data_IF_537436868763
#
_entry.id   IF_537436868763
#
_cell.length_a   1.000
_cell.length_b   1.000
_cell.length_c   1.000
_cell.angle_alpha   90.00
_cell.angle_beta   90.00
_cell.angle_gamma   90.00
#
_symmetry.space_group_name_H-M   'P 1'
#
loop_
_entity.id
_entity.type
_entity.pdbx_description
1 polymer ?
#
# COMPACT_ATOMS: atom_id res chain seq x y z
N UNK A 1 -52.35 11.21 -45.31
CA UNK A 1 -50.68 11.45 -44.98
C UNK A 1 -50.67 10.30 -43.57
N UNK A 2 -50.92 8.67 -43.64
CA UNK A 2 -50.52 7.64 -43.94
C UNK A 2 -49.12 8.03 -42.74
N UNK A 3 -48.51 6.66 -42.43
CA UNK A 3 -49.33 5.32 -41.85
C UNK A 3 -48.86 4.75 -41.15
N UNK A 4 -48.63 3.74 -40.36
CA UNK A 4 -48.29 2.62 -39.73
C UNK A 4 -47.08 2.07 -39.97
N UNK A 5 -46.38 1.53 -38.83
CA UNK A 5 -45.96 0.09 -38.69
C UNK A 5 -45.03 0.31 -37.91
N UNK A 6 -45.08 -0.80 -37.04
CA UNK A 6 -44.20 -1.73 -36.34
C UNK A 6 -43.69 -2.84 -36.89
N UNK A 7 -42.07 -3.19 -36.81
CA UNK A 7 -41.20 -4.64 -37.08
C UNK A 7 -40.29 -4.97 -36.40
N UNK A 8 -40.73 -6.05 -36.17
CA UNK A 8 -39.15 -7.08 -35.43
C UNK A 8 -38.19 -6.96 -35.65
N UNK A 9 -36.44 -7.31 -35.69
CA UNK A 9 -35.54 -7.85 -36.23
C UNK A 9 -35.00 -8.23 -34.92
N UNK A 10 -34.77 -9.91 -35.17
CA UNK A 10 -34.37 -10.46 -34.31
C UNK A 10 -32.64 -10.56 -34.05
N UNK A 11 -31.99 -10.25 -32.91
CA UNK A 11 -30.19 -11.19 -33.13
C UNK A 11 -30.08 -12.22 -32.93
N UNK A 12 -29.84 -13.35 -33.90
CA UNK A 12 -29.48 -14.30 -33.53
C UNK A 12 -28.49 -14.78 -31.94
N UNK A 13 -28.55 -15.41 -31.23
CA UNK A 13 -27.64 -15.75 -30.38
C UNK A 13 -26.59 -16.81 -30.92
N UNK A 14 -26.02 -16.91 -30.46
CA UNK A 14 -24.59 -18.14 -29.98
C UNK A 14 -23.35 -16.96 -29.73
N UNK A 15 -22.65 -18.09 -28.34
CA UNK A 15 -21.72 -17.86 -28.16
C UNK A 15 -21.01 -17.56 -26.68
N UNK A 16 -21.33 -19.12 -25.78
CA UNK A 16 -20.37 -19.09 -24.79
C UNK A 16 -18.99 -18.98 -24.59
N UNK A 17 -18.24 -18.32 -23.77
CA UNK A 17 -16.87 -18.90 -23.49
C UNK A 17 -16.75 -18.30 -22.26
N UNK A 18 -15.44 -18.28 -21.46
CA UNK A 18 -15.34 -18.66 -19.97
C UNK A 18 -14.55 -17.34 -19.90
N UNK A 19 -14.34 -17.08 -18.25
CA UNK A 19 -13.27 -15.90 -17.73
C UNK A 19 -11.89 -15.98 -18.64
N UNK A 20 -11.04 -15.20 -18.87
CA UNK A 20 -9.80 -15.07 -18.15
C UNK A 20 -9.19 -13.65 -18.29
N UNK A 21 -9.39 -12.92 -16.97
CA UNK A 21 -7.98 -11.97 -17.11
C UNK A 21 -7.40 -11.60 -18.13
N UNK A 22 -8.08 -10.37 -18.58
CA UNK A 22 -7.30 -8.94 -19.45
C UNK A 22 -5.58 -8.95 -18.98
N UNK A 23 -5.08 -10.00 -18.51
CA UNK A 23 -3.60 -9.19 -18.75
C UNK A 23 -3.08 -8.48 -19.82
N UNK A 24 -2.80 -7.77 -19.43
CA UNK A 24 -2.22 -6.05 -20.16
C UNK A 24 -1.13 -6.58 -21.24
N UNK A 25 -0.89 -6.85 -22.24
CA UNK A 25 0.04 -7.03 -23.03
C UNK A 25 0.71 -6.08 -23.14
N UNK A 26 2.14 -5.81 -22.67
CA UNK A 26 2.98 -5.08 -23.10
C UNK A 26 3.71 -5.62 -24.14
N UNK A 27 3.20 -4.03 -25.10
CA UNK A 27 3.63 -3.96 -26.27
C UNK A 27 5.36 -3.09 -26.22
N UNK A 28 6.13 -4.08 -27.28
CA UNK A 28 7.31 -3.11 -27.51
C UNK A 28 7.27 -2.72 -28.95
N UNK A 29 8.00 -1.80 -29.27
CA UNK A 29 8.26 -0.71 -30.45
C UNK A 29 8.59 -1.53 -32.00
N UNK A 30 8.15 -2.88 -31.42
CA UNK A 30 8.78 -3.52 -32.68
C UNK A 30 7.84 -5.06 -33.49
N UNK A 31 6.84 -5.05 -32.87
CA UNK A 31 5.89 -5.58 -32.98
C UNK A 31 5.73 -7.34 -32.91
N UNK A 32 6.67 -7.53 -33.06
CA UNK A 32 7.14 -8.58 -32.75
C UNK A 32 6.81 -9.87 -31.71
N UNK A 33 5.64 -10.74 -31.70
CA UNK A 33 4.61 -11.31 -30.85
C UNK A 33 5.65 -13.07 -30.38
N UNK A 34 6.87 -12.32 -29.10
CA UNK A 34 7.24 -13.22 -28.47
C UNK A 34 8.66 -13.25 -28.34
N UNK A 35 9.67 -12.72 -28.02
CA UNK A 35 10.68 -13.40 -27.72
C UNK A 35 10.78 -13.26 -26.13
N UNK A 36 10.38 -14.49 -25.65
CA UNK A 36 10.90 -14.73 -24.21
C UNK A 36 11.93 -14.15 -23.77
N UNK A 37 12.31 -13.78 -22.28
CA UNK A 37 13.77 -13.43 -22.63
C UNK A 37 14.71 -14.52 -22.83
N UNK A 38 16.19 -14.39 -23.00
CA UNK A 38 16.87 -15.08 -22.99
C UNK A 38 17.29 -17.03 -21.97
N UNK A 39 16.22 -16.05 -20.54
CA UNK A 39 16.59 -16.72 -19.37
C UNK A 39 15.77 -18.17 -19.75
N UNK A 40 14.95 -18.18 -20.70
CA UNK A 40 13.76 -18.85 -21.10
C UNK A 40 14.15 -20.07 -22.12
N UNK A 41 15.30 -20.09 -22.47
CA UNK A 41 15.79 -20.94 -23.64
C UNK A 41 16.78 -22.12 -22.86
N UNK A 42 15.85 -23.05 -23.23
CA UNK A 42 16.12 -24.68 -22.47
C UNK A 42 17.46 -25.03 -22.72
N UNK A 43 18.76 -24.37 -23.68
CA UNK A 43 19.60 -24.99 -23.87
C UNK A 43 20.84 -23.68 -23.83
N UNK A 44 20.77 -23.13 -22.66
CA UNK A 44 22.38 -22.43 -22.49
C UNK A 44 23.14 -23.20 -21.70
N UNK A 45 24.34 -23.39 -21.55
CA UNK A 45 25.32 -24.25 -21.05
C UNK A 45 25.88 -23.24 -20.23
N UNK A 46 25.56 -22.64 -19.19
CA UNK A 46 26.55 -21.79 -18.68
C UNK A 46 26.41 -20.99 -17.71
N UNK A 47 27.04 -22.12 -16.37
CA UNK A 47 26.93 -21.86 -15.07
C UNK A 47 25.58 -21.21 -14.35
N UNK A 48 24.82 -22.27 -13.94
CA UNK A 48 23.98 -22.18 -12.99
C UNK A 48 24.75 -22.29 -11.83
N UNK A 49 25.10 -21.40 -11.71
CA UNK A 49 25.63 -20.81 -10.24
C UNK A 49 24.46 -21.09 -9.30
N UNK A 50 24.04 -22.46 -8.70
CA UNK A 50 23.13 -22.23 -7.69
C UNK A 50 22.94 -21.24 -6.77
N UNK A 51 22.50 -20.13 -6.54
CA UNK A 51 21.80 -19.04 -5.74
C UNK A 51 22.38 -19.88 -4.40
N UNK A 52 23.51 -19.20 -3.83
CA UNK A 52 23.83 -20.16 -2.23
C UNK A 52 22.55 -20.05 -1.54
N UNK A 53 22.21 -21.12 -1.27
CA UNK A 53 21.11 -21.15 -0.31
C UNK A 53 20.42 -19.81 0.78
N UNK A 54 19.55 -19.47 0.26
CA UNK A 54 19.08 -18.41 0.97
C UNK A 54 19.92 -17.62 1.68
N UNK A 55 20.68 -17.16 1.52
CA UNK A 55 21.31 -15.41 2.60
C UNK A 55 19.74 -15.44 2.79
N UNK A 56 19.59 -15.94 4.08
CA UNK A 56 18.62 -15.61 4.88
C UNK A 56 18.25 -13.88 5.01
N UNK A 57 16.84 -13.76 4.33
CA UNK A 57 16.47 -11.96 4.26
C UNK A 57 16.64 -12.53 5.88
N UNK A 58 17.87 -11.73 6.51
CA UNK A 58 17.56 -12.12 7.95
C UNK A 58 16.26 -10.95 8.27
N UNK A 59 15.25 -11.89 9.04
CA UNK A 59 14.04 -10.97 9.65
C UNK A 59 14.13 -10.15 10.12
N UNK A 60 14.39 -9.42 9.72
CA UNK A 60 14.12 -7.53 10.46
C UNK A 60 13.02 -8.34 11.12
N UNK A 61 13.38 -7.81 12.76
CA UNK A 61 12.28 -7.81 13.21
C UNK A 61 11.25 -6.60 13.03
N UNK A 62 10.02 -7.00 13.06
CA UNK A 62 8.94 -6.34 12.22
C UNK A 62 8.79 -4.92 12.90
N UNK A 63 9.04 -3.36 12.00
CA UNK A 63 9.58 -2.27 12.03
C UNK A 63 8.15 -1.19 11.51
N UNK A 64 7.44 -0.66 12.09
CA UNK A 64 6.76 0.68 11.34
C UNK A 64 7.41 1.95 11.13
N UNK A 65 7.20 1.87 9.94
CA UNK A 65 7.63 3.52 9.24
C UNK A 65 6.90 4.91 10.10
N UNK A 66 7.16 5.40 10.66
CA UNK A 66 6.33 6.92 11.30
C UNK A 66 6.90 7.84 10.69
N UNK A 67 6.21 8.72 10.14
CA UNK A 67 6.10 10.21 9.74
C UNK A 67 5.27 11.12 10.19
N UNK A 68 5.78 12.34 11.43
CA UNK A 68 4.97 13.09 12.13
C UNK A 68 5.33 14.65 12.12
N UNK A 69 4.70 15.59 11.89
CA UNK A 69 4.14 17.19 11.53
C UNK A 69 4.81 17.58 12.91
N UNK A 70 5.45 18.74 13.44
CA UNK A 70 5.72 19.83 14.36
C UNK A 70 5.05 21.24 14.04
N UNK A 71 4.56 21.53 15.07
CA UNK A 71 4.29 23.42 13.95
C UNK A 71 5.68 24.02 14.06
N UNK A 72 6.61 23.51 14.89
CA UNK A 72 8.10 23.79 14.91
C UNK A 72 9.26 23.88 13.30
N UNK A 73 8.02 23.01 12.15
CA UNK A 73 8.94 22.72 11.16
C UNK A 73 8.13 22.51 10.29
N UNK A 74 8.46 22.88 8.82
CA UNK A 74 7.43 22.74 7.69
C UNK A 74 7.92 21.56 7.33
N UNK A 75 9.28 20.97 7.31
CA UNK A 75 9.79 19.88 7.03
C UNK A 75 9.01 18.41 8.26
N UNK A 76 8.12 17.14 7.34
CA UNK A 76 8.09 16.69 8.27
C UNK A 76 9.29 15.29 8.78
N UNK A 77 9.01 14.86 9.75
CA UNK A 77 10.54 13.86 10.28
C UNK A 77 9.65 12.56 10.03
N UNK A 78 10.85 11.61 9.92
CA UNK A 78 10.76 10.08 9.55
C UNK A 78 11.65 9.40 10.52
N UNK A 79 10.91 8.56 11.43
CA UNK A 79 11.33 7.38 11.93
C UNK A 79 10.84 6.22 12.20
N UNK A 80 11.67 5.54 12.73
CA UNK A 80 11.00 3.84 12.80
C UNK A 80 11.11 3.05 14.31
N UNK A 81 9.65 2.68 14.57
CA UNK A 81 9.30 1.76 15.38
C UNK A 81 9.46 0.66 15.01
N UNK A 82 10.55 -0.46 16.55
CA UNK A 82 10.92 -1.56 15.50
C UNK A 82 9.78 -2.52 16.21
N UNK A 83 8.54 -2.42 16.20
CA UNK A 83 7.32 -2.96 16.27
C UNK A 83 6.18 -3.53 15.42
N UNK A 84 5.58 -4.51 15.59
CA UNK A 84 4.18 -4.06 14.20
C UNK A 84 3.56 -2.98 14.71
N UNK A 85 2.49 -2.65 13.28
CA UNK A 85 1.94 -1.49 13.75
C UNK A 85 0.49 -1.56 14.44
N UNK A 86 -0.38 -2.92 14.46
CA UNK A 86 -1.00 -3.81 15.78
C UNK A 86 -0.47 -3.05 17.22
N UNK A 87 0.76 -3.38 17.38
CA UNK A 87 1.14 -3.48 18.56
C UNK A 87 1.48 -2.24 19.11
N UNK A 88 1.75 -1.38 18.56
CA UNK A 88 2.14 0.16 18.58
C UNK A 88 0.79 0.60 19.43
N UNK A 89 1.69 1.26 20.47
CA UNK A 89 0.80 2.37 21.74
C UNK A 89 1.55 3.29 21.60
N UNK A 90 0.36 4.70 22.20
CA UNK A 90 0.82 5.74 22.32
C UNK A 90 2.14 6.41 22.89
N UNK A 91 2.43 5.22 23.76
CA UNK A 91 3.54 5.29 24.52
C UNK A 91 4.82 5.36 23.96
N UNK A 92 4.66 4.16 22.94
CA UNK A 92 5.90 3.48 22.54
C UNK A 92 6.04 4.98 20.95
N UNK A 93 4.96 5.70 20.95
CA UNK A 93 5.54 6.90 19.64
C UNK A 93 5.91 8.09 20.63
N UNK A 94 5.57 8.24 21.74
CA UNK A 94 6.17 9.03 22.74
C UNK A 94 7.81 9.39 23.15
N UNK A 95 8.30 7.62 23.02
CA UNK A 95 9.32 7.47 23.04
C UNK A 95 10.17 7.78 21.65
N UNK A 96 9.33 7.60 20.50
CA UNK A 96 9.95 8.22 19.36
C UNK A 96 10.17 9.61 19.19
N UNK A 97 9.15 10.17 19.96
CA UNK A 97 9.23 11.75 19.90
C UNK A 97 10.28 12.41 20.72
N UNK A 98 10.47 11.97 21.99
CA UNK A 98 11.81 12.27 22.81
C UNK A 98 11.33 13.87 23.41
N UNK A 99 10.36 14.37 23.41
CA UNK A 99 9.98 15.75 23.78
C UNK A 99 9.75 16.19 24.93
N UNK A 100 10.36 17.17 25.90
CA UNK A 100 9.74 17.33 27.29
C UNK A 100 8.44 18.29 26.73
N UNK A 101 7.27 18.69 27.46
CA UNK A 101 6.45 19.17 27.23
C UNK A 101 4.73 18.50 27.34
N UNK A 102 3.48 18.95 26.95
CA UNK A 102 2.48 18.44 26.79
C UNK A 102 1.81 18.52 25.60
N UNK A 103 1.54 17.83 24.74
CA UNK A 103 1.32 17.50 23.20
C UNK A 103 -0.03 16.78 23.05
N UNK A 104 -0.63 17.34 22.36
CA UNK A 104 -2.04 16.65 21.43
C UNK A 104 -1.32 15.28 20.41
N UNK A 105 -1.96 14.42 20.08
CA UNK A 105 -1.21 13.33 19.10
C UNK A 105 -2.65 13.12 18.03
N UNK A 106 -2.29 13.84 16.96
CA UNK A 106 -3.29 13.33 16.14
C UNK A 106 -2.44 12.28 14.66
N UNK A 107 -3.42 11.32 15.00
CA UNK A 107 -2.71 10.42 13.65
C UNK A 107 -4.25 10.16 12.20
N UNK A 108 -3.36 10.22 11.85
CA UNK A 108 -4.34 9.82 10.08
C UNK A 108 -3.97 8.23 10.45
N UNK A 109 -6.26 8.07 9.92
CA UNK A 109 -6.79 7.47 9.88
C UNK A 109 -7.49 6.72 8.85
N UNK A 110 -8.31 5.66 8.75
CA UNK A 110 -9.60 5.38 7.91
C UNK A 110 -10.65 5.33 8.69
N UNK A 111 -11.65 6.07 9.10
CA UNK A 111 -12.61 5.72 9.35
C UNK A 111 -13.89 5.05 8.43
N UNK A 112 -14.65 4.20 9.13
CA UNK A 112 -15.69 3.59 8.16
C UNK A 112 -16.75 4.35 7.46
N UNK A 113 -17.16 5.31 8.04
CA UNK A 113 -18.29 6.22 8.00
C UNK A 113 -17.60 7.39 7.26
N UNK A 114 -16.41 8.32 7.64
CA UNK A 114 -16.14 9.14 7.56
C UNK A 114 -15.25 9.38 6.34
N UNK A 115 -14.39 8.35 6.30
CA UNK A 115 -13.46 8.01 5.33
C UNK A 115 -11.98 8.55 6.17
N UNK A 116 -10.73 8.98 5.00
CA UNK A 116 -9.92 9.96 5.76
C UNK A 116 -10.15 10.83 7.29
N UNK A 117 -9.69 10.53 8.49
CA UNK A 117 -10.01 11.65 9.41
C UNK A 117 -8.95 11.45 10.05
N UNK A 118 -8.65 12.50 10.71
CA UNK A 118 -7.08 12.87 11.97
C UNK A 118 -8.14 12.22 13.49
N UNK A 119 -7.14 11.39 13.54
CA UNK A 119 -8.25 10.74 15.44
C UNK A 119 -6.99 10.93 16.32
N UNK A 120 -7.38 11.57 17.61
CA UNK A 120 -6.76 11.94 18.47
C UNK A 120 -6.63 11.04 19.60
N UNK A 121 -5.78 10.46 20.18
CA UNK A 121 -5.45 9.67 20.90
C UNK A 121 -4.45 9.86 22.05
N UNK A 122 -5.75 9.69 23.51
CA UNK A 122 -5.45 10.33 24.69
C UNK A 122 -4.69 9.31 25.91
N UNK A 123 -4.47 7.89 25.52
CA UNK A 123 -3.84 7.54 26.56
C UNK A 123 -2.81 6.40 26.17
N UNK A 124 -1.94 6.66 27.24
CA UNK A 124 -0.17 5.88 26.51
C UNK A 124 -0.94 4.33 26.10
N UNK A 125 -1.48 3.75 26.45
CA UNK A 125 -2.39 2.09 26.43
C UNK A 125 -2.99 2.04 25.14
N UNK A 126 -3.70 3.00 25.01
CA UNK A 126 -4.60 2.74 23.33
C UNK A 126 -3.33 2.95 22.13
N UNK A 127 -4.02 2.37 21.42
CA UNK A 127 -3.37 1.14 20.06
C UNK A 127 -3.44 2.97 19.14
N UNK A 128 -2.23 2.90 18.45
CA UNK A 128 -1.96 4.51 17.50
C UNK A 128 -2.83 3.89 16.07
N UNK A 129 -3.60 4.45 15.74
CA UNK A 129 -4.06 4.02 13.89
C UNK A 129 -3.01 4.11 13.02
N UNK A 130 -3.23 3.46 12.01
CA UNK A 130 -2.19 3.36 10.87
C UNK A 130 -2.69 3.51 9.99
N UNK A 131 -2.01 3.59 9.02
CA UNK A 131 -2.34 4.71 7.57
C UNK A 131 -1.54 3.39 6.24
N UNK A 132 -2.25 2.47 5.92
CA UNK A 132 -1.06 1.93 4.94
C UNK A 132 -0.06 1.34 5.27
N UNK A 133 -0.02 0.80 6.32
CA UNK A 133 0.72 -0.06 7.62
C UNK A 133 2.24 0.83 7.57
N UNK A 134 1.74 2.20 8.13
CA UNK A 134 2.92 3.28 8.90
C UNK A 134 1.70 4.34 9.50
N UNK A 135 2.62 4.73 10.11
CA UNK A 135 1.67 5.68 11.45
C UNK A 135 2.23 7.84 10.37
N UNK A 136 1.06 8.03 10.09
CA UNK A 136 0.99 9.63 10.04
C UNK A 136 0.67 10.42 11.16
N UNK A 137 1.54 11.67 11.95
CA UNK A 137 0.73 11.83 12.86
C UNK A 137 1.06 13.54 12.94
N UNK A 138 0.43 14.32 13.37
CA UNK A 138 0.50 15.69 14.05
C UNK A 138 0.55 15.65 15.31
N UNK A 139 1.88 16.52 15.93
CA UNK A 139 1.52 17.01 17.28
C UNK A 139 1.68 18.33 17.19
N UNK A 140 0.90 18.54 18.00
CA UNK A 140 0.24 20.30 18.84
C UNK A 140 0.66 19.90 19.77
N UNK A 141 1.52 21.65 20.26
CA UNK A 141 1.52 22.03 22.16
C UNK A 141 0.55 22.56 22.14
N UNK A 142 0.15 21.56 23.35
CA UNK A 142 -1.30 22.27 24.39
C UNK A 142 -0.33 23.70 25.12
N UNK A 143 -0.87 25.00 25.22
CA UNK A 143 -0.58 25.99 25.14
C UNK A 143 -0.69 26.69 26.19
#
# INVERSE_FOLDING_TARGET
>A
MEKMAAASSACPSTGSLSAASARRLNFDSTGDPRRLPITTLEDFPGYRIDPPASLGHCSQPPSTKVIYYTERSVTPFLSAIPKRLSDIRLRDFKVVFDRPGQYRYHFKTLDPEFGMVKEEVLHDDDHVPGWDGKIVAWIEEDI
#
